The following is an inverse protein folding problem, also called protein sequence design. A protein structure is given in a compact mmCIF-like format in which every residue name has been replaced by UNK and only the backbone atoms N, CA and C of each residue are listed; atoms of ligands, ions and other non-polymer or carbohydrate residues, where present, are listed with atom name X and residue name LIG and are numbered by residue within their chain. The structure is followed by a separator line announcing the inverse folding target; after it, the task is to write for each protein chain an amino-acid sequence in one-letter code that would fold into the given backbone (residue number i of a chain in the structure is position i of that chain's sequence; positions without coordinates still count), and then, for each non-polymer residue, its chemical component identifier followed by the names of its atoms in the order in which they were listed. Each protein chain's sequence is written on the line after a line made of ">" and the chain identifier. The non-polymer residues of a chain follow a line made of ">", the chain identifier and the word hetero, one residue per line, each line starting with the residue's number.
data_IF_812497984079
#
_entry.id   IF_812497984079
#
_cell.length_a   1.000
_cell.length_b   1.000
_cell.length_c   1.000
_cell.angle_alpha   90.00
_cell.angle_beta   90.00
_cell.angle_gamma   90.00
#
_symmetry.space_group_name_H-M   'P 1'
#
loop_
_entity.id
_entity.type
_entity.pdbx_description
1 polymer ?
#
# COMPACT_ATOMS: atom_id res chain seq x y z
N UNK A 1 35.58 -18.82 3.16
CA UNK A 1 36.32 -17.49 2.72
C UNK A 1 34.94 -16.51 2.27
N UNK A 2 34.65 -15.85 3.12
CA UNK A 2 33.20 -14.96 2.35
C UNK A 2 34.01 -13.46 1.81
N UNK A 3 33.94 -13.06 0.41
CA UNK A 3 34.34 -12.06 0.36
C UNK A 3 33.73 -10.82 0.85
N UNK A 4 35.14 -10.11 1.66
CA UNK A 4 35.05 -8.88 2.45
C UNK A 4 33.67 -7.83 1.57
N UNK A 5 33.40 -8.12 0.60
CA UNK A 5 33.13 -6.82 0.00
C UNK A 5 31.60 -7.28 -0.41
N UNK A 6 30.97 -8.87 -0.10
CA UNK A 6 29.63 -9.05 0.21
C UNK A 6 29.16 -8.67 1.13
N UNK A 7 29.86 -8.17 2.41
CA UNK A 7 29.62 -7.56 3.63
C UNK A 7 29.22 -6.28 3.93
N UNK A 8 29.54 -5.82 2.79
CA UNK A 8 29.37 -4.48 2.75
C UNK A 8 28.35 -3.68 1.79
N UNK A 9 27.40 -4.73 0.77
CA UNK A 9 26.27 -4.46 -0.19
C UNK A 9 25.20 -4.23 0.75
N UNK A 10 24.26 -3.26 0.56
CA UNK A 10 23.25 -3.11 1.60
C UNK A 10 22.00 -3.76 1.05
N UNK A 11 21.46 -4.75 1.74
CA UNK A 11 20.48 -5.09 1.69
C UNK A 11 18.83 -4.38 1.20
N UNK A 12 18.89 -4.63 -0.02
CA UNK A 12 17.57 -3.60 -0.42
C UNK A 12 16.18 -4.49 -0.53
N UNK A 13 15.57 -3.86 0.12
CA UNK A 13 13.82 -4.17 -0.02
C UNK A 13 12.92 -3.25 -0.21
N UNK A 14 11.11 -3.63 -0.28
CA UNK A 14 10.50 -3.30 -0.52
C UNK A 14 8.94 -3.41 0.12
N UNK A 15 8.08 -2.05 0.00
CA UNK A 15 7.48 -3.02 0.63
C UNK A 15 5.74 -1.75 0.31
N UNK A 16 4.41 -1.38 1.51
CA UNK A 16 3.54 -0.33 0.58
C UNK A 16 3.53 -0.62 2.31
N UNK A 17 2.82 1.25 2.21
CA UNK A 17 1.47 1.28 3.34
C UNK A 17 0.09 1.22 2.62
N UNK A 18 -0.33 0.19 2.87
CA UNK A 18 -1.56 -0.40 1.91
C UNK A 18 -2.52 0.06 2.72
N UNK A 19 -3.32 0.60 2.22
CA UNK A 19 -4.99 1.11 2.68
C UNK A 19 -5.91 0.36 2.62
N UNK A 20 -6.80 0.06 3.09
CA UNK A 20 -7.91 -0.56 2.50
C UNK A 20 -9.29 0.42 2.39
N UNK A 21 -9.92 0.64 1.64
CA UNK A 21 -11.21 1.63 1.09
C UNK A 21 -12.40 1.33 2.46
N UNK A 22 -13.04 2.87 2.72
CA UNK A 22 -14.26 2.24 3.75
C UNK A 22 -14.46 3.65 4.44
N UNK A 23 -15.67 3.74 4.91
CA UNK A 23 -16.19 5.21 5.53
C UNK A 23 -14.81 5.15 6.46
N UNK A 24 -13.84 4.30 7.11
CA UNK A 24 -12.71 4.95 7.43
C UNK A 24 -11.51 4.29 7.01
N UNK A 25 -10.73 4.64 6.48
CA UNK A 25 -9.49 4.01 6.52
C UNK A 25 -8.77 2.89 7.16
N UNK A 26 -8.53 1.98 6.79
CA UNK A 26 -7.58 0.87 7.74
C UNK A 26 -5.88 0.63 6.56
N UNK A 27 -4.92 0.70 7.63
CA UNK A 27 -3.84 0.62 7.04
C UNK A 27 -3.47 -1.05 7.39
N UNK A 28 -2.48 -1.81 6.52
CA UNK A 28 -2.32 -2.97 6.78
C UNK A 28 -0.93 -3.44 7.72
N UNK A 29 -0.90 -3.91 8.76
CA UNK A 29 -0.31 -4.61 9.08
C UNK A 29 0.44 -6.22 9.66
N UNK A 30 0.97 -6.81 9.42
CA UNK A 30 1.29 -8.47 9.52
C UNK A 30 2.20 -8.30 10.81
N UNK A 31 1.95 -9.79 11.42
CA UNK A 31 2.98 -10.60 12.07
C UNK A 31 3.59 -11.83 12.12
N UNK A 32 4.99 -11.34 12.01
CA UNK A 32 6.09 -12.49 11.53
C UNK A 32 5.63 -13.68 12.49
N UNK A 33 5.42 -14.51 12.31
CA UNK A 33 5.62 -16.14 13.14
C UNK A 33 6.89 -16.27 13.85
N UNK A 34 8.00 -16.15 13.19
CA UNK A 34 9.38 -16.03 13.65
C UNK A 34 9.83 -15.40 15.02
N UNK A 35 9.36 -14.51 14.87
CA UNK A 35 9.53 -13.56 16.23
C UNK A 35 8.15 -12.93 16.89
N UNK A 36 7.20 -12.77 16.45
CA UNK A 36 5.80 -12.63 16.76
C UNK A 36 5.91 -10.97 16.78
N UNK A 37 6.76 -10.22 15.70
CA UNK A 37 6.56 -8.72 16.15
C UNK A 37 5.54 -8.58 14.95
N UNK A 38 4.92 -7.04 14.85
CA UNK A 38 3.64 -6.86 13.83
C UNK A 38 4.91 -5.80 13.02
N UNK A 39 4.84 -5.94 11.78
CA UNK A 39 5.54 -5.09 11.23
C UNK A 39 4.83 -4.38 9.91
N UNK A 40 5.01 -3.75 9.05
CA UNK A 40 4.54 -3.20 8.05
C UNK A 40 5.13 -4.20 7.02
N UNK A 41 4.26 -4.38 5.99
CA UNK A 41 4.89 -5.34 4.71
C UNK A 41 5.57 -4.96 4.21
N UNK A 42 6.69 -5.97 3.93
CA UNK A 42 7.97 -5.79 2.81
C UNK A 42 8.59 -6.71 3.00
N UNK A 43 9.74 -7.10 2.09
CA UNK A 43 10.60 -7.88 1.78
C UNK A 43 11.75 -8.08 1.15
N UNK A 44 12.66 -8.53 0.74
CA UNK A 44 13.81 -8.50 -0.25
C UNK A 44 13.62 -8.44 -1.53
N UNK A 45 14.45 -7.68 -1.90
CA UNK A 45 14.48 -7.72 -3.78
C UNK A 45 14.91 -9.20 -4.10
N UNK A 46 14.42 -9.91 -4.88
CA UNK A 46 15.50 -11.08 -5.85
C UNK A 46 16.03 -10.22 -6.73
N UNK A 47 17.57 -10.66 -6.88
CA UNK A 47 18.15 -10.39 -8.10
C UNK A 47 17.65 -10.11 -9.35
N UNK A 48 17.83 -8.48 -9.53
CA UNK A 48 17.31 -8.04 -10.89
C UNK A 48 16.00 -7.50 -10.46
N UNK A 49 15.59 -7.49 -9.65
CA UNK A 49 13.60 -7.24 -9.56
C UNK A 49 13.45 -5.80 -9.13
N UNK A 50 13.35 -5.02 -9.55
CA UNK A 50 12.81 -3.91 -9.38
C UNK A 50 11.97 -3.71 -8.24
N UNK A 51 12.17 -2.61 -7.59
CA UNK A 51 11.84 -1.94 -6.07
C UNK A 51 9.97 -2.17 -6.18
N UNK A 52 9.37 -1.47 -7.27
CA UNK A 52 8.31 -1.20 -7.21
C UNK A 52 7.31 -3.10 -7.32
N UNK A 53 8.07 -3.57 -7.92
CA UNK A 53 7.57 -4.73 -8.54
C UNK A 53 7.58 -5.54 -7.43
N UNK A 54 9.14 -5.86 -6.90
CA UNK A 54 8.68 -6.25 -5.51
C UNK A 54 8.01 -5.64 -4.51
N UNK A 55 7.87 -4.52 -4.28
CA UNK A 55 6.71 -4.09 -3.29
C UNK A 55 5.55 -4.66 -3.60
N UNK A 56 5.14 -4.64 -4.73
CA UNK A 56 3.98 -5.21 -5.15
C UNK A 56 3.96 -6.66 -4.78
N UNK A 57 5.06 -7.77 -4.83
CA UNK A 57 5.28 -9.02 -4.38
C UNK A 57 4.64 -9.46 -3.03
N UNK A 58 6.01 -8.42 -2.38
CA UNK A 58 5.98 -8.84 -1.22
C UNK A 58 4.51 -8.63 -0.69
N UNK A 59 3.67 -7.68 -0.64
CA UNK A 59 2.45 -7.20 -0.17
C UNK A 59 1.07 -8.58 -0.90
N UNK A 60 1.03 -8.54 -1.52
CA UNK A 60 0.52 -9.77 -1.84
C UNK A 60 1.01 -10.60 -1.45
N UNK A 61 2.44 -11.47 -1.27
CA UNK A 61 2.84 -12.51 -0.10
C UNK A 61 2.19 -12.51 1.13
N UNK A 62 2.87 -11.39 2.01
CA UNK A 62 2.14 -11.06 3.21
C UNK A 62 1.22 -10.42 3.18
N UNK A 63 -0.06 -10.18 2.53
CA UNK A 63 -1.30 -9.61 3.15
C UNK A 63 -2.44 -10.66 2.32
N UNK A 64 -2.41 -11.12 1.35
CA UNK A 64 -3.14 -11.82 0.52
C UNK A 64 -3.98 -11.10 -0.66
N UNK A 65 -3.24 -9.86 -0.33
CA UNK A 65 -4.22 -8.77 -1.45
C UNK A 65 -3.52 -8.14 -2.59
N UNK A 66 -4.44 -8.57 -3.59
CA UNK A 66 -3.69 -7.43 -4.67
C UNK A 66 -3.93 -6.20 -4.23
N UNK A 67 -3.25 -4.83 -4.92
CA UNK A 67 -3.10 -3.83 -4.91
C UNK A 67 -2.54 -2.96 -6.10
N UNK A 68 -3.21 -1.75 -5.90
CA UNK A 68 -3.03 -0.35 -6.79
C UNK A 68 -2.24 0.11 -6.46
N UNK A 69 -0.96 0.81 -6.91
CA UNK A 69 -0.05 1.79 -6.58
C UNK A 69 -0.43 2.78 -7.04
N UNK A 70 -0.21 4.08 -6.10
CA UNK A 70 -0.99 5.49 -6.13
C UNK A 70 0.86 6.37 -5.68
N UNK A 71 1.92 6.08 -5.52
CA UNK A 71 2.71 6.82 -5.44
C UNK A 71 4.02 6.40 -4.14
N UNK A 72 4.87 7.07 -4.36
CA UNK A 72 6.40 6.87 -3.13
C UNK A 72 6.17 7.33 -2.79
N UNK A 73 6.17 6.82 -1.33
CA UNK A 73 6.38 7.46 -0.09
C UNK A 73 8.12 8.22 0.81
N UNK A 74 8.92 7.03 -0.07
CA UNK A 74 10.37 7.17 0.97
C UNK A 74 11.13 5.95 1.19
N UNK A 75 12.34 5.73 1.73
CA UNK A 75 13.01 4.77 2.41
C UNK A 75 13.54 5.04 3.85
N UNK A 76 13.31 3.86 3.98
CA UNK A 76 13.96 3.87 5.46
C UNK A 76 15.06 2.77 5.43
N UNK A 77 16.03 3.75 6.29
CA UNK A 77 17.37 2.82 6.73
C UNK A 77 18.12 2.51 8.29
N UNK A 78 17.80 1.04 8.26
CA UNK A 78 18.49 0.69 9.37
C UNK A 78 19.58 -0.70 9.67
N UNK A 79 20.28 -0.79 10.11
CA UNK A 79 20.84 -1.64 10.29
C UNK A 79 20.46 -3.25 10.84
N UNK A 80 21.03 -4.27 10.15
CA UNK A 80 20.66 -5.41 10.62
C UNK A 80 21.62 -6.10 10.33
N UNK A 81 22.34 -6.62 11.25
CA UNK A 81 23.44 -7.91 11.61
C UNK A 81 24.62 -7.34 10.41
N UNK A 82 25.05 -6.30 11.16
CA UNK A 82 25.94 -5.29 10.66
C UNK A 82 25.93 -4.70 9.00
N UNK A 83 24.60 -5.26 8.52
CA UNK A 83 24.53 -4.48 7.15
C UNK A 83 23.34 -3.20 7.57
N UNK A 84 23.40 -2.29 6.46
CA UNK A 84 22.35 -1.55 6.03
C UNK A 84 21.28 -2.21 5.52
N UNK A 85 20.28 -1.76 5.50
CA UNK A 85 19.04 -2.26 5.09
C UNK A 85 18.45 -0.98 4.93
N UNK A 86 17.95 -1.07 4.07
CA UNK A 86 17.49 -0.02 2.61
C UNK A 86 16.08 -0.34 1.71
N UNK A 87 14.99 0.00 2.76
CA UNK A 87 13.77 -0.59 2.29
C UNK A 87 12.96 0.60 1.79
N UNK A 88 12.26 0.53 0.45
CA UNK A 88 11.30 1.55 -0.01
C UNK A 88 9.82 1.08 -0.08
N UNK A 89 9.32 2.34 0.41
CA UNK A 89 7.34 2.12 0.59
C UNK A 89 6.68 2.54 -0.91
N UNK A 90 5.80 2.23 -1.14
CA UNK A 90 4.89 3.04 -1.79
C UNK A 90 3.36 2.85 -1.07
N UNK A 91 2.79 4.06 -1.63
CA UNK A 91 0.73 4.38 -0.87
C UNK A 91 0.15 2.93 -2.28
N UNK A 92 -0.15 2.33 -1.64
CA UNK A 92 -1.03 1.34 -1.79
C UNK A 92 -2.39 0.77 -1.42
N UNK A 93 -3.16 0.85 -2.47
CA UNK A 93 -4.61 0.40 -2.28
C UNK A 93 -5.12 -1.03 -2.56
N UNK A 94 -5.55 -1.87 -0.96
CA UNK A 94 -6.50 -3.25 -1.37
C UNK A 94 -7.97 -3.01 -1.97
N UNK A 95 -8.20 -3.42 -2.95
CA UNK A 95 -9.56 -3.21 -3.58
C UNK A 95 -9.58 -4.54 -3.06
N UNK A 96 -11.53 -4.67 -2.49
CA UNK A 96 -11.69 -6.32 -2.28
C UNK A 96 -11.08 -7.06 -1.49
N UNK A 97 -11.88 -8.30 -1.26
CA UNK A 97 -10.88 -9.38 -0.08
C UNK A 97 -9.68 -9.65 -0.90
N UNK A 98 -8.84 -11.04 0.46
CA UNK A 98 -7.99 -11.60 -0.23
C UNK A 98 -7.87 -12.42 -1.39
N UNK A 99 -6.98 -12.07 -2.42
CA UNK A 99 -7.33 -13.30 -3.21
C UNK A 99 -6.46 -14.87 -3.12
N UNK A 100 -5.59 -14.91 -2.00
CA UNK A 100 -5.11 -15.80 -1.38
C UNK A 100 -4.61 -15.71 -0.19
N UNK A 101 -4.26 -17.01 1.15
CA UNK A 101 -4.06 -17.16 2.12
C UNK A 101 -2.18 -16.20 2.01
N UNK A 102 -1.74 -15.51 3.06
CA UNK A 102 -0.65 -14.67 3.15
C UNK A 102 0.46 -16.32 3.16
N UNK A 103 1.75 -15.72 3.03
CA UNK A 103 2.69 -16.70 3.13
C UNK A 103 3.12 -17.56 4.43
N UNK A 104 3.28 -19.01 4.68
CA UNK A 104 3.70 -19.17 5.90
C UNK A 104 4.72 -18.77 6.65
N UNK A 105 5.11 -17.76 6.44
CA UNK A 105 6.02 -16.98 7.82
C UNK A 105 5.08 -15.95 8.22
N UNK A 106 3.63 -15.40 7.92
CA UNK A 106 2.85 -14.74 8.45
C UNK A 106 2.07 -15.03 8.92
N UNK A 107 1.89 -14.90 10.52
CA UNK A 107 1.12 -15.34 11.60
C UNK A 107 -0.30 -14.93 11.22
N UNK A 108 -0.32 -13.37 10.92
CA UNK A 108 -1.47 -12.68 11.13
C UNK A 108 -1.14 -11.61 10.49
N UNK A 109 -2.83 -10.98 9.89
CA UNK A 109 -2.89 -9.50 9.06
C UNK A 109 -4.03 -9.21 9.68
N UNK A 110 -3.70 -7.45 10.24
CA UNK A 110 -4.75 -6.91 10.54
C UNK A 110 -4.90 -5.47 10.08
N UNK A 111 -6.48 -4.98 10.01
CA UNK A 111 -6.25 -3.78 9.06
C UNK A 111 -6.74 -2.73 10.28
N UNK A 112 -5.87 -1.38 10.73
CA UNK A 112 -5.99 -0.76 11.74
C UNK A 112 -6.57 1.06 11.12
N UNK A 113 -6.92 1.78 12.43
CA UNK A 113 -6.50 2.80 12.25
C UNK A 113 -4.98 3.67 12.04
N UNK A 114 -4.63 4.66 11.74
CA UNK A 114 -3.33 4.86 11.55
C UNK A 114 -2.45 5.16 13.05
N UNK A 115 -3.40 5.33 14.00
CA UNK A 115 -3.20 5.83 15.41
C UNK A 115 -2.87 4.05 15.85
N UNK A 116 -3.60 3.30 15.39
CA UNK A 116 -3.67 1.94 15.96
C UNK A 116 -2.25 1.06 15.48
N UNK A 117 -2.44 1.13 14.32
CA UNK A 117 -1.03 0.56 13.63
C UNK A 117 0.50 1.15 14.47
N UNK A 118 0.61 2.47 14.52
CA UNK A 118 1.67 2.94 15.03
C UNK A 118 1.88 2.32 16.15
N UNK A 119 0.56 2.31 17.43
CA UNK A 119 0.77 1.84 17.97
C UNK A 119 1.39 0.28 18.91
N UNK A 120 0.88 -0.72 17.57
CA UNK A 120 1.02 -1.61 17.72
C UNK A 120 2.16 -2.34 16.66
N UNK A 121 2.88 -1.66 15.95
CA UNK A 121 3.74 -1.88 15.50
C UNK A 121 5.12 -2.23 15.99
N UNK A 122 5.58 -3.47 16.32
CA UNK A 122 6.72 -3.72 17.01
C UNK A 122 8.30 -3.16 17.04
N UNK A 123 8.77 -2.16 16.22
CA UNK A 123 10.12 -1.46 15.99
C UNK A 123 9.75 -0.03 15.37
N UNK A 124 10.49 0.50 16.45
CA UNK A 124 10.34 2.12 16.85
C UNK A 124 10.88 2.57 14.92
N UNK A 125 11.31 1.78 14.50
CA UNK A 125 12.09 3.19 13.37
C UNK A 125 10.97 2.94 12.41
N UNK A 126 9.74 1.55 12.25
CA UNK A 126 9.16 1.67 11.62
C UNK A 126 7.51 2.44 12.07
N UNK A 127 7.47 2.43 13.50
CA UNK A 127 6.31 3.69 14.25
C UNK A 127 6.84 4.84 13.29
N UNK A 128 8.26 5.16 13.81
CA UNK A 128 8.47 6.71 13.14
C UNK A 128 8.32 7.03 11.80
N UNK A 129 8.67 6.24 10.82
CA UNK A 129 8.62 6.15 9.29
C UNK A 129 6.94 6.08 9.18
N UNK A 130 6.28 5.37 9.90
CA UNK A 130 4.45 5.32 9.50
C UNK A 130 3.72 6.72 9.80
N UNK A 131 4.38 7.43 11.32
CA UNK A 131 3.94 8.56 11.88
C UNK A 131 4.03 9.48 10.81
N UNK A 132 5.16 9.45 9.52
CA UNK A 132 5.75 10.63 9.08
C UNK A 132 4.86 10.60 7.48
N UNK A 133 4.71 9.00 6.86
CA UNK A 133 4.34 9.11 5.90
C UNK A 133 2.67 8.33 5.66
N UNK A 134 2.21 8.10 7.00
CA UNK A 134 0.92 7.89 7.22
C UNK A 134 -0.58 9.13 6.74
N UNK A 135 -0.11 10.16 7.41
CA UNK A 135 -1.05 11.09 7.07
C UNK A 135 -1.02 11.47 5.75
N UNK A 136 0.15 11.89 5.02
CA UNK A 136 0.74 11.75 3.49
C UNK A 136 -0.30 10.69 2.68
N UNK A 137 -0.27 9.39 3.02
CA UNK A 137 -1.14 8.52 2.37
C UNK A 137 -2.62 8.38 2.45
N UNK A 138 -3.29 8.29 3.65
CA UNK A 138 -4.75 8.76 4.13
C UNK A 138 -5.04 10.35 3.63
N UNK A 139 -4.16 11.07 3.28
CA UNK A 139 -4.84 12.29 2.82
C UNK A 139 -5.14 11.84 1.08
N UNK A 140 -4.09 11.24 0.67
CA UNK A 140 -4.25 11.11 -1.12
C UNK A 140 -5.35 10.44 -1.18
N UNK A 141 -5.50 9.19 -0.43
CA UNK A 141 -6.54 8.31 -0.58
C UNK A 141 -7.85 8.80 -0.28
N UNK A 142 -8.39 9.72 0.18
CA UNK A 142 -9.13 10.91 1.04
C UNK A 142 -9.51 11.78 -0.43
N UNK A 143 -8.25 12.30 -1.32
CA UNK A 143 -8.57 12.77 -2.54
C UNK A 143 -9.19 12.29 -3.38
N UNK A 144 -8.94 10.91 -3.66
CA UNK A 144 -9.03 10.14 -4.50
C UNK A 144 -10.18 9.44 -4.58
N UNK A 145 -11.02 9.19 -3.38
CA UNK A 145 -12.24 8.93 -3.28
C UNK A 145 -13.43 10.19 -3.33
N UNK A 146 -13.03 11.51 -3.33
CA UNK A 146 -13.43 12.39 -3.34
C UNK A 146 -14.02 12.99 -5.06
N UNK A 147 -12.78 12.66 -5.73
CA UNK A 147 -12.76 12.85 -7.25
C UNK A 147 -13.46 12.06 -7.66
N UNK A 148 -13.68 10.82 -7.12
CA UNK A 148 -14.52 9.82 -7.78
C UNK A 148 -16.08 9.56 -7.82
N UNK A 149 -16.29 10.65 -6.75
CA UNK A 149 -18.04 10.96 -6.20
C UNK A 149 -18.34 12.02 -7.30
N UNK A 150 -17.03 12.77 -7.33
CA UNK A 150 -17.42 14.16 -8.22
C UNK A 150 -17.15 13.58 -9.72
N UNK A 151 -17.22 13.31 -10.31
CA UNK A 151 -17.77 12.47 -12.06
C UNK A 151 -18.17 13.79 -12.50
N UNK A 152 -18.14 14.89 -13.23
CA UNK A 152 -18.99 15.64 -13.82
C UNK A 152 -19.80 15.13 -15.18
N UNK A 153 -19.03 13.88 -15.31
CA UNK A 153 -19.67 12.88 -16.51
C UNK A 153 -20.76 12.44 -16.67
N UNK A 154 -21.20 11.89 -14.95
CA UNK A 154 -22.57 11.29 -15.00
C UNK A 154 -23.69 11.85 -14.62
N UNK A 155 -23.71 13.22 -14.87
CA UNK A 155 -24.99 14.10 -14.73
C UNK A 155 -25.32 15.00 -16.13
N UNK A 156 -24.95 14.30 -17.98
CA UNK A 156 -25.40 14.91 -18.81
C UNK A 156 -26.08 13.73 -19.72
N UNK A 157 -26.60 12.76 -19.31
CA UNK A 157 -27.63 11.86 -19.39
C UNK A 157 -29.11 12.28 -19.54
N UNK A 158 -29.41 13.26 -18.60
CA UNK A 158 -30.66 13.36 -18.31
C UNK A 158 -31.05 14.77 -19.29
N UNK A 159 -29.64 15.54 -20.14
CA UNK A 159 -29.88 16.35 -21.11
C UNK A 159 -29.95 16.41 -21.85
N UNK A 160 -29.81 15.22 -22.55
CA UNK A 160 -29.50 14.29 -24.08
C UNK A 160 -30.66 13.86 -24.15
N UNK A 161 -32.04 13.70 -23.67
CA UNK A 161 -33.23 13.12 -23.88
C UNK A 161 -34.01 14.05 -23.63
N UNK A 162 -33.34 15.30 -23.14
CA UNK A 162 -34.37 16.42 -23.39
C UNK A 162 -34.52 16.96 -24.70
N UNK A 163 -33.44 17.02 -25.14
CA UNK A 163 -32.59 17.56 -26.26
C UNK A 163 -33.25 17.02 -27.79
N UNK A 164 -33.17 15.75 -27.65
CA UNK A 164 -34.00 14.40 -28.35
C UNK A 164 -34.76 14.67 -28.84
N UNK A 165 -35.93 15.15 -27.63
CA UNK A 165 -37.22 15.05 -27.93
C UNK A 165 -38.00 16.43 -28.27
N UNK A 166 -37.11 17.20 -28.07
CA UNK A 166 -37.28 18.98 -28.92
C UNK A 166 -37.09 18.92 -30.18
N UNK A 167 -36.44 18.17 -30.74
CA UNK A 167 -36.14 18.05 -32.86
C UNK A 167 -37.31 16.56 -33.14
N UNK A 168 -37.77 16.00 -32.76
CA UNK A 168 -38.83 15.45 -33.55
C UNK A 168 -40.57 15.43 -33.21
N UNK A 169 -40.80 17.16 -33.07
CA UNK A 169 -42.16 17.60 -32.64
C UNK A 169 -41.83 18.48 -33.56
N UNK A 170 -41.00 19.23 -34.32
CA UNK A 170 -41.21 20.16 -35.52
C UNK A 170 -40.66 19.42 -36.76
N UNK A 171 -41.10 18.33 -36.70
CA UNK A 171 -40.97 17.91 -38.34
C UNK A 171 -42.62 17.04 -38.35
N UNK A 172 -44.07 17.84 -38.35
CA UNK A 172 -45.09 17.80 -39.43
C UNK A 172 -45.56 18.90 -40.25
#
# INVERSE_FOLDING_TARGET
>A
MTDPTETARPVLAAGGIVLREGSRPRIAIVRLRRDKSWVLPKGKLYPGEGALAGAKREVLEETGHEVSVHGFLGSMLYSVDGRIKIVQFWHMRASGGPVREPMDDIKAVKWLSLKQAIEMLSRDHEKLFLANVGPVALKATRQFLRGKSGNPWVHNDRKRRAYGAQVAATAH
#
